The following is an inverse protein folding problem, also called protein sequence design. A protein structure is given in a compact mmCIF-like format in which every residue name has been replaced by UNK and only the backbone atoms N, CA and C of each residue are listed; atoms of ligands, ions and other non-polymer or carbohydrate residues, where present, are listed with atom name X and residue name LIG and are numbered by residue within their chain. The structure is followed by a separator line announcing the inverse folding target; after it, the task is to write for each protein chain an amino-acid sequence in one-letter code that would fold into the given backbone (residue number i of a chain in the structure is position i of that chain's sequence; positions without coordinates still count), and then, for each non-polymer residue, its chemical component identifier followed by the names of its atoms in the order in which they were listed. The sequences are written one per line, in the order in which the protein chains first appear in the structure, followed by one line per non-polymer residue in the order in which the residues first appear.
data_IF_649915005335
#
_entry.id   IF_649915005335
#
_cell.length_a   1.000
_cell.length_b   1.000
_cell.length_c   1.000
_cell.angle_alpha   90.00
_cell.angle_beta   90.00
_cell.angle_gamma   90.00
#
_symmetry.space_group_name_H-M   'P 1'
#
loop_
_entity.id
_entity.type
_entity.pdbx_description
1 polymer ?
#
# COMPACT_ATOMS: atom_id res chain seq x y z
N UNK A 1 16.88 -16.29 12.60
CA UNK A 1 16.91 -15.74 11.29
C UNK A 1 16.79 -14.80 11.28
N UNK A 2 17.96 -14.14 9.97
CA UNK A 2 18.11 -12.58 9.68
C UNK A 2 16.24 -11.87 9.06
N UNK A 3 15.81 -11.50 10.03
CA UNK A 3 14.26 -10.75 9.97
C UNK A 3 14.98 -9.76 8.42
N UNK A 4 15.02 -10.43 7.45
CA UNK A 4 14.93 -9.63 6.28
C UNK A 4 14.00 -8.27 6.20
N UNK A 5 14.74 -7.19 5.64
CA UNK A 5 13.70 -6.23 5.31
C UNK A 5 12.60 -6.09 4.05
N UNK A 6 11.34 -6.29 3.68
CA UNK A 6 10.84 -6.52 2.76
C UNK A 6 10.07 -5.23 2.39
N UNK A 7 10.24 -4.53 1.08
CA UNK A 7 9.31 -3.88 0.61
C UNK A 7 8.42 -4.08 -0.53
N UNK A 8 7.08 -3.89 -0.43
CA UNK A 8 6.08 -4.26 -1.65
C UNK A 8 5.13 -2.74 -1.88
N UNK A 9 5.32 -2.43 -3.31
CA UNK A 9 4.51 -1.60 -3.66
C UNK A 9 3.00 -1.97 -4.21
N UNK A 10 2.24 -1.50 -3.45
CA UNK A 10 0.92 -1.68 -3.88
C UNK A 10 0.34 -0.69 -5.40
N UNK A 11 0.85 0.42 -4.94
CA UNK A 11 0.24 1.43 -5.76
C UNK A 11 1.88 2.76 -5.91
N UNK A 12 1.97 3.16 -7.41
CA UNK A 12 3.47 3.30 -7.45
C UNK A 12 2.70 5.11 -8.71
N UNK A 13 1.58 5.24 -8.56
CA UNK A 13 1.20 6.16 -9.72
C UNK A 13 0.76 7.64 -8.37
N UNK A 14 1.30 8.77 -8.93
CA UNK A 14 0.92 9.72 -8.09
C UNK A 14 -0.58 10.30 -7.94
N UNK A 15 -0.35 11.51 -8.57
CA UNK A 15 -2.22 12.16 -7.90
C UNK A 15 -3.39 11.23 -8.80
N UNK A 16 -3.35 11.17 -9.76
CA UNK A 16 -4.29 10.14 -10.37
C UNK A 16 -4.23 8.40 -10.62
N UNK A 17 -4.86 7.72 -10.40
CA UNK A 17 -4.76 6.34 -10.67
C UNK A 17 -5.01 5.74 -12.14
N UNK A 18 -4.21 4.67 -12.95
CA UNK A 18 -3.97 4.61 -14.45
C UNK A 18 -4.30 3.27 -14.41
N UNK A 19 -5.53 2.72 -15.71
CA UNK A 19 -5.52 1.60 -15.39
C UNK A 19 -5.59 0.93 -16.82
N UNK A 20 -5.20 1.92 -17.27
CA UNK A 20 -5.04 1.71 -19.17
C UNK A 20 -3.62 0.53 -19.79
N UNK A 21 -3.59 0.36 -20.89
CA UNK A 21 -2.55 -1.05 -21.39
C UNK A 21 -1.51 -0.35 -21.24
N UNK A 22 -0.98 0.37 -21.66
CA UNK A 22 0.26 1.27 -21.77
C UNK A 22 0.92 1.72 -20.42
N UNK A 23 0.05 1.52 -19.41
CA UNK A 23 0.30 1.65 -17.85
C UNK A 23 0.53 0.15 -17.02
N UNK A 24 -0.05 -0.44 -17.71
CA UNK A 24 -0.45 -1.74 -16.70
C UNK A 24 0.99 -2.51 -15.96
N UNK A 25 1.82 -2.58 -17.22
CA UNK A 25 3.38 -3.53 -16.58
C UNK A 25 3.99 -2.56 -15.45
N UNK A 26 3.47 -1.50 -15.03
CA UNK A 26 4.07 -0.62 -14.04
C UNK A 26 2.88 -0.74 -12.57
N UNK A 27 1.68 -0.60 -12.83
CA UNK A 27 0.91 -0.72 -12.08
C UNK A 27 -0.15 0.64 -11.99
N UNK A 28 -1.08 0.43 -11.53
CA UNK A 28 -2.36 1.26 -11.90
C UNK A 28 -2.91 2.41 -10.47
N UNK A 29 -2.55 1.73 -9.83
CA UNK A 29 -2.60 2.43 -7.78
C UNK A 29 -2.15 3.53 -7.80
N UNK A 30 -2.73 4.85 -7.19
CA UNK A 30 -2.26 5.89 -6.18
C UNK A 30 -1.02 4.75 -4.88
N UNK A 31 -0.20 5.71 -4.27
CA UNK A 31 1.25 5.35 -3.42
C UNK A 31 0.03 4.42 -2.41
N UNK A 32 0.78 3.44 -1.86
CA UNK A 32 0.60 2.53 -1.18
C UNK A 32 1.80 1.24 -0.97
N UNK A 33 2.70 2.03 -0.20
CA UNK A 33 3.92 0.53 0.69
C UNK A 33 3.39 0.23 1.66
N UNK A 34 3.86 -1.08 1.63
CA UNK A 34 4.14 -1.84 2.45
C UNK A 34 5.46 -2.38 3.26
N UNK A 35 5.94 -2.45 4.76
CA UNK A 35 7.51 -2.59 4.42
C UNK A 35 7.02 -3.70 5.51
N UNK A 36 7.99 -4.69 5.65
CA UNK A 36 8.35 -5.74 6.59
C UNK A 36 9.51 -5.67 7.33
N UNK A 37 10.01 -5.54 8.57
CA UNK A 37 10.72 -5.84 9.11
C UNK A 37 10.30 -6.65 10.81
N UNK A 38 11.21 -7.91 11.10
CA UNK A 38 11.01 -8.60 11.71
C UNK A 38 9.19 -8.64 11.91
N UNK A 39 8.31 -8.67 13.03
CA UNK A 39 7.29 -8.52 13.28
C UNK A 39 6.81 -7.20 12.95
N UNK A 40 6.94 -6.40 12.45
CA UNK A 40 6.86 -4.70 12.05
C UNK A 40 5.90 -5.24 11.00
N UNK A 41 4.88 -4.36 10.32
CA UNK A 41 3.87 -4.35 9.68
C UNK A 41 3.87 -2.47 9.28
N UNK A 42 4.49 -1.60 8.15
CA UNK A 42 4.35 -0.34 8.06
C UNK A 42 4.00 -0.33 6.89
N UNK A 43 2.99 0.49 6.97
CA UNK A 43 2.25 1.11 5.70
C UNK A 43 2.45 2.22 5.25
N UNK A 44 2.63 3.24 4.47
CA UNK A 44 3.03 4.21 3.74
C UNK A 44 2.20 4.36 2.80
N UNK A 45 1.26 5.57 3.41
CA UNK A 45 0.28 6.22 2.67
C UNK A 45 -0.81 4.85 2.17
N UNK A 46 -2.09 5.60 2.12
CA UNK A 46 -3.46 4.54 1.91
C UNK A 46 -4.26 5.16 0.50
N UNK A 47 -3.54 5.40 -0.33
CA UNK A 47 -3.71 5.12 -1.71
C UNK A 47 -4.73 4.39 -2.09
N UNK A 48 -4.88 4.43 -3.39
CA UNK A 48 -6.07 3.68 -4.18
C UNK A 48 -5.49 1.50 -3.84
N UNK A 49 -3.83 2.19 -4.13
CA UNK A 49 -3.15 0.70 -3.46
C UNK A 49 -3.96 0.32 -2.27
N UNK A 50 -4.04 0.45 -1.24
CA UNK A 50 -4.33 0.14 -0.13
C UNK A 50 -5.39 -0.91 -0.22
N UNK A 51 -6.30 -0.92 -1.35
CA UNK A 51 -7.43 -2.13 -1.46
C UNK A 51 -6.68 -3.27 -1.62
N UNK A 52 -5.45 -3.25 -2.30
CA UNK A 52 -5.09 -4.48 -3.19
C UNK A 52 -4.18 -5.41 -1.54
N UNK A 53 -3.68 -4.51 -0.82
CA UNK A 53 -2.77 -4.94 0.35
C UNK A 53 -3.97 -5.60 1.70
N UNK A 54 -5.12 -4.72 1.59
CA UNK A 54 -5.58 -4.79 2.67
C UNK A 54 -6.91 -6.37 2.47
N UNK A 55 -7.00 -6.82 0.80
CA UNK A 55 -7.58 -8.26 0.61
C UNK A 55 -6.17 -9.13 0.52
N UNK A 56 -5.26 -8.77 0.57
CA UNK A 56 -3.55 -9.68 1.00
C UNK A 56 -3.90 -9.66 2.46
N UNK A 57 -3.70 -9.07 3.42
CA UNK A 57 -3.54 -9.24 4.93
C UNK A 57 -4.73 -9.48 5.32
N UNK A 58 -6.23 -9.65 4.94
CA UNK A 58 -7.46 -10.60 5.53
C UNK A 58 -6.65 -11.99 5.88
N UNK A 59 -5.77 -12.73 4.51
CA UNK A 59 -5.31 -13.76 4.84
C UNK A 59 -4.24 -13.67 6.28
N UNK A 60 -4.21 -13.22 6.66
CA UNK A 60 -2.85 -12.92 7.33
C UNK A 60 -3.23 -12.57 9.32
N UNK A 61 -5.21 -12.63 9.14
CA UNK A 61 -5.17 -12.16 10.39
C UNK A 61 -5.42 -13.10 11.51
N UNK A 62 -4.99 -12.15 12.87
CA UNK A 62 -5.36 -10.87 13.18
C UNK A 62 -3.55 -10.19 12.80
N UNK A 63 -3.93 -9.20 12.46
CA UNK A 63 -2.63 -8.13 11.86
C UNK A 63 -2.71 -7.21 12.81
N UNK A 64 -1.63 -6.72 13.23
CA UNK A 64 -1.28 -5.57 14.14
C UNK A 64 -0.22 -4.94 12.87
N UNK A 65 -0.63 -3.42 12.76
CA UNK A 65 -0.16 -2.66 11.57
C UNK A 65 0.11 -1.30 12.07
N UNK A 66 1.48 -0.20 11.56
CA UNK A 66 1.29 1.52 12.03
C UNK A 66 1.22 1.43 10.17
N UNK A 67 -0.06 2.76 10.59
CA UNK A 67 0.48 3.68 9.20
C UNK A 67 0.80 4.81 9.35
N UNK A 68 1.75 5.39 8.40
CA UNK A 68 2.17 6.48 8.28
C UNK A 68 1.55 7.25 6.88
N UNK A 69 1.20 8.57 7.38
CA UNK A 69 0.97 9.23 5.81
C UNK A 69 2.18 10.39 5.63
N UNK A 70 2.32 10.47 4.43
CA UNK A 70 3.54 11.40 3.63
C UNK A 70 3.24 12.77 4.10
N UNK A 71 1.79 12.99 3.51
CA UNK A 71 0.98 14.03 3.81
C UNK A 71 -0.85 13.67 3.50
N UNK A 72 -1.49 14.78 3.24
CA UNK A 72 -3.06 14.65 3.73
C UNK A 72 -3.36 15.13 1.56
N UNK A 73 -3.02 15.10 0.99
CA UNK A 73 -3.59 14.59 -0.20
C UNK A 73 -4.41 13.93 -0.92
N UNK A 74 -5.07 13.57 -1.36
CA UNK A 74 -6.46 12.78 -1.52
C UNK A 74 -6.14 11.61 -2.04
N UNK A 75 -5.00 11.48 -3.22
CA UNK A 75 -4.67 10.42 -3.22
C UNK A 75 -3.43 9.76 -2.52
N UNK A 76 -2.94 9.95 -1.49
CA UNK A 76 -2.29 9.72 -0.14
C UNK A 76 -3.22 9.14 0.60
N UNK A 77 -4.45 9.30 1.01
CA UNK A 77 -5.67 8.60 1.82
C UNK A 77 -6.89 8.26 1.35
N UNK A 78 -7.36 8.36 0.34
CA UNK A 78 -8.97 7.91 -0.30
C UNK A 78 -8.97 7.15 -0.27
N UNK A 79 -7.78 5.70 -0.72
CA UNK A 79 -8.21 4.22 0.11
C UNK A 79 -8.41 3.47 1.30
N UNK A 80 -8.12 4.53 2.26
CA UNK A 80 -8.63 4.07 3.68
C UNK A 80 -9.85 3.69 3.83
N UNK A 81 -10.81 4.32 3.80
CA UNK A 81 -12.55 3.69 4.15
C UNK A 81 -12.91 2.68 3.02
N UNK A 82 -11.94 1.88 2.38
CA UNK A 82 -11.81 0.86 1.22
C UNK A 82 -10.82 -0.33 1.92
N UNK A 83 -10.42 -0.14 2.50
CA UNK A 83 -9.06 -1.03 3.14
C UNK A 83 -9.64 -2.59 3.88
#
# INVERSE_FOLDING_TARGET
MASGLRVKFWGVRGSIPSGNPETAGVGGNTTCVEIRCGDELIIIDTGTGVRSLGTALMKEMPIKATILFSHVHWDHIQGFPFF
#
